data_IF_250256058253
#
_entry.id   IF_250256058253
#
_cell.length_a   1.000
_cell.length_b   1.000
_cell.length_c   1.000
_cell.angle_alpha   90.00
_cell.angle_beta   90.00
_cell.angle_gamma   90.00
#
_symmetry.space_group_name_H-M   'P 1'
#
loop_
_entity.id
_entity.type
_entity.pdbx_description
1 polymer ?
#
# COMPACT_ATOMS: atom_id res chain seq x y z
N UNK A 1 -14.65 17.13 -19.25
CA UNK A 1 -14.60 15.24 -19.67
C UNK A 1 -14.79 14.29 -18.39
N UNK A 2 -16.07 13.66 -18.66
CA UNK A 2 -16.77 12.96 -17.44
C UNK A 2 -16.52 12.07 -17.50
N UNK A 3 -15.62 11.94 -15.84
CA UNK A 3 -15.63 10.47 -14.62
C UNK A 3 -17.24 9.63 -14.59
N UNK A 4 -17.63 8.76 -15.93
CA UNK A 4 -18.05 7.93 -15.94
C UNK A 4 -17.94 6.83 -14.48
N UNK A 5 -18.08 7.21 -13.37
CA UNK A 5 -18.04 6.03 -12.20
C UNK A 5 -19.11 5.18 -12.40
N UNK A 6 -18.99 4.26 -13.43
CA UNK A 6 -19.08 3.01 -12.83
C UNK A 6 -18.59 2.69 -11.57
N UNK A 7 -19.41 2.04 -10.81
CA UNK A 7 -19.20 2.60 -8.95
C UNK A 7 -18.05 1.24 -8.51
N UNK A 8 -16.73 1.50 -9.70
CA UNK A 8 -15.91 0.77 -9.23
C UNK A 8 -14.88 1.17 -8.08
N UNK A 9 -15.65 -0.09 -6.99
CA UNK A 9 -14.99 0.67 -5.15
C UNK A 9 -13.59 0.55 -5.35
N UNK A 10 -13.41 2.23 -5.07
CA UNK A 10 -11.73 2.56 -4.91
C UNK A 10 -11.38 1.97 -3.34
N UNK A 11 -9.78 1.32 -3.66
CA UNK A 11 -9.66 0.74 -2.66
C UNK A 11 -8.42 1.68 -1.75
N UNK A 12 -8.68 1.91 -0.29
CA UNK A 12 -8.21 2.59 0.49
C UNK A 12 -6.75 2.17 0.93
N UNK A 13 -5.46 1.98 1.00
CA UNK A 13 -4.50 1.66 1.18
C UNK A 13 -2.85 2.21 1.75
N UNK A 14 -2.76 2.43 2.67
CA UNK A 14 -1.58 2.98 3.24
C UNK A 14 -1.33 4.55 2.82
N UNK A 15 -2.20 5.49 2.46
CA UNK A 15 -2.40 6.79 1.86
C UNK A 15 -2.45 6.74 0.43
N UNK A 16 -2.43 5.70 -0.26
CA UNK A 16 -2.63 5.70 -1.36
C UNK A 16 -4.37 5.04 -1.89
N UNK A 17 -4.45 5.86 -2.93
CA UNK A 17 -6.01 5.25 -3.51
C UNK A 17 -5.19 4.05 -5.05
N UNK A 18 -5.81 3.04 -5.17
CA UNK A 18 -6.31 1.84 -5.95
C UNK A 18 -7.26 2.40 -6.71
N UNK A 19 -7.26 2.46 -8.17
CA UNK A 19 -8.50 3.08 -8.87
C UNK A 19 -8.13 1.66 -10.16
N UNK A 20 -9.38 0.57 -10.25
CA UNK A 20 -9.42 -0.72 -11.12
C UNK A 20 -9.67 0.43 -12.85
N UNK A 21 -8.85 -0.29 -13.50
CA UNK A 21 -8.33 0.14 -14.66
C UNK A 21 -9.43 -0.68 -15.57
N UNK A 22 -10.04 -0.52 -16.62
CA UNK A 22 -11.08 -1.28 -17.57
C UNK A 22 -10.29 -2.36 -18.27
N UNK A 23 -8.84 -2.21 -18.35
CA UNK A 23 -8.15 -3.08 -18.73
C UNK A 23 -7.15 -4.19 -17.73
N UNK A 24 -8.30 -4.52 -16.71
CA UNK A 24 -7.56 -5.03 -15.96
C UNK A 24 -6.42 -4.56 -15.23
N UNK A 25 -5.68 -3.44 -15.05
CA UNK A 25 -4.49 -3.05 -14.38
C UNK A 25 -5.43 -2.21 -13.27
N UNK A 26 -4.20 -1.92 -12.37
CA UNK A 26 -4.76 -0.72 -11.29
C UNK A 26 -3.69 0.34 -11.38
N UNK A 27 -4.59 1.72 -11.33
CA UNK A 27 -3.85 3.23 -10.91
C UNK A 27 -3.83 3.49 -9.89
N UNK A 28 -2.50 3.52 -9.37
CA UNK A 28 -1.70 3.85 -7.88
C UNK A 28 -1.64 5.34 -8.09
N UNK A 29 -2.51 5.68 -7.32
CA UNK A 29 -2.97 7.33 -6.80
C UNK A 29 -2.17 8.26 -5.17
N UNK A 30 -1.47 9.10 -4.97
CA UNK A 30 -1.58 9.25 -3.43
C UNK A 30 -2.76 9.69 -3.10
N UNK A 31 -3.31 9.26 -2.26
CA UNK A 31 -4.60 10.46 -1.25
C UNK A 31 -4.18 11.55 -0.96
N UNK A 32 -3.44 12.02 -1.38
CA UNK A 32 -3.21 13.45 -0.79
C UNK A 32 -1.84 13.86 -1.75
N UNK A 33 -2.25 14.82 -2.63
CA UNK A 33 -1.31 16.17 -3.44
C UNK A 33 -0.40 16.07 -2.00
N UNK A 34 1.15 16.33 -2.99
CA UNK A 34 2.45 16.72 -1.95
C UNK A 34 2.36 17.86 -1.57
N UNK A 35 1.51 18.26 -0.14
CA UNK A 35 1.92 19.28 0.50
C UNK A 35 3.05 19.27 0.85
N UNK A 36 3.87 20.33 0.74
CA UNK A 36 5.10 20.64 1.23
C UNK A 36 5.22 20.36 2.14
N UNK A 37 6.23 19.21 2.61
CA UNK A 37 6.46 18.46 4.24
C UNK A 37 6.16 19.26 5.55
N UNK A 38 5.47 19.39 6.06
CA UNK A 38 5.82 19.22 7.26
C UNK A 38 6.58 18.15 7.91
N UNK A 39 7.23 18.22 8.65
CA UNK A 39 8.70 16.89 8.75
C UNK A 39 7.28 15.65 9.55
N UNK A 40 7.10 14.37 8.68
CA UNK A 40 7.12 13.64 9.02
C UNK A 40 8.12 13.07 10.89
N UNK A 41 6.50 13.11 11.41
CA UNK A 41 7.39 12.67 13.02
C UNK A 41 7.28 10.82 12.99
N UNK A 42 8.03 10.70 11.86
CA UNK A 42 8.17 9.08 12.05
C UNK A 42 9.98 9.82 11.68
N UNK A 43 10.38 8.55 13.01
CA UNK A 43 11.80 8.24 13.02
C UNK A 43 12.33 7.29 11.67
N UNK A 44 13.42 7.70 11.30
CA UNK A 44 13.82 7.22 10.09
C UNK A 44 13.72 5.94 10.23
N UNK A 45 13.14 5.00 9.83
CA UNK A 45 13.31 3.47 10.11
C UNK A 45 14.02 3.09 8.98
N UNK A 46 15.23 2.41 9.50
CA UNK A 46 16.54 2.07 8.84
C UNK A 46 15.64 0.64 7.42
N UNK A 47 16.68 0.95 6.46
CA UNK A 47 16.08 -0.19 5.75
C UNK A 47 16.24 -1.38 6.02
N UNK A 48 17.37 -2.16 7.23
CA UNK A 48 17.56 -2.86 8.03
C UNK A 48 16.47 -3.18 9.24
N UNK A 49 15.86 -2.38 9.50
CA UNK A 49 14.53 -2.88 10.46
C UNK A 49 13.60 -3.05 9.75
N UNK A 50 13.13 -2.72 8.43
CA UNK A 50 11.93 -3.12 7.95
C UNK A 50 11.83 -4.39 7.17
N UNK A 51 13.74 -4.95 6.75
CA UNK A 51 13.88 -5.96 6.19
C UNK A 51 13.87 -7.07 7.55
N UNK A 52 13.98 -6.96 8.88
CA UNK A 52 14.05 -7.89 9.85
C UNK A 52 12.37 -8.10 10.29
N UNK A 53 12.14 -7.26 9.97
CA UNK A 53 10.46 -6.96 10.53
C UNK A 53 9.53 -8.06 9.43
N UNK A 54 9.66 -7.71 7.79
CA UNK A 54 9.28 -8.27 6.33
C UNK A 54 9.70 -10.26 6.82
N UNK A 55 11.22 -10.45 6.94
CA UNK A 55 11.79 -11.31 7.46
C UNK A 55 10.71 -12.37 8.42
N UNK A 56 10.39 -11.81 9.77
CA UNK A 56 9.91 -12.43 10.62
C UNK A 56 8.65 -12.71 10.19
N UNK A 57 7.83 -11.72 9.50
CA UNK A 57 6.44 -11.92 8.82
C UNK A 57 6.34 -13.20 7.49
N UNK A 58 7.20 -13.29 6.83
CA UNK A 58 7.33 -14.55 6.41
C UNK A 58 7.70 -15.65 7.01
N UNK A 59 8.59 -15.94 7.86
CA UNK A 59 8.40 -16.70 8.61
C UNK A 59 7.30 -17.47 9.33
N UNK A 60 6.94 -16.41 9.85
CA UNK A 60 5.53 -16.86 10.46
C UNK A 60 4.49 -17.44 9.64
N UNK A 61 4.37 -17.08 8.44
CA UNK A 61 3.57 -17.49 7.29
C UNK A 61 4.22 -19.10 6.63
N UNK A 62 5.26 -18.89 6.54
CA UNK A 62 5.73 -20.54 6.24
C UNK A 62 5.72 -21.68 7.28
N UNK A 63 5.50 -20.89 8.54
CA UNK A 63 5.22 -22.02 10.04
C UNK A 63 3.80 -22.34 9.95
N UNK A 64 3.19 -21.33 9.81
CA UNK A 64 1.07 -21.83 9.52
C UNK A 64 1.05 -22.42 7.87
N UNK A 65 1.82 -22.44 6.79
CA UNK A 65 1.68 -23.31 6.17
C UNK A 65 1.99 -24.71 6.21
N UNK A 66 3.17 -24.87 6.68
CA UNK A 66 3.75 -26.10 7.08
C UNK A 66 3.11 -27.08 8.31
N UNK A 67 2.35 -26.32 8.68
CA UNK A 67 1.26 -26.66 9.91
C UNK A 67 -0.30 -27.27 9.65
N UNK A 68 -0.57 -27.36 8.74
CA UNK A 68 -1.66 -27.62 7.69
C UNK A 68 -1.54 -28.47 6.81
#
# INVERSE_FOLDING_TARGET
MGFLMSQQAVVRYRGFLLLPQTNQSWLVRPERSPMLLLPFRTASCSLADVKALLDWRLSEQTSKINAA
#
